data_IF_972519003109
#
_entry.id   IF_972519003109
#
_cell.length_a   1.000
_cell.length_b   1.000
_cell.length_c   1.000
_cell.angle_alpha   90.00
_cell.angle_beta   90.00
_cell.angle_gamma   90.00
#
_symmetry.space_group_name_H-M   'P 1'
#
loop_
_entity.id
_entity.type
_entity.pdbx_description
1 polymer ?
#
# COMPACT_ATOMS: atom_id res chain seq x y z
N UNK A 1 1.15 4.31 -14.34
CA UNK A 1 2.02 3.45 -13.01
C UNK A 1 0.96 2.14 -13.84
N UNK A 2 2.26 1.07 -14.12
CA UNK A 2 2.29 -0.19 -14.30
C UNK A 2 1.57 -1.45 -12.60
N UNK A 3 0.03 -1.84 -13.30
CA UNK A 3 -0.31 -2.59 -11.96
C UNK A 3 0.92 -3.16 -11.05
N UNK A 4 0.55 -3.49 -10.00
CA UNK A 4 1.84 -3.89 -9.01
C UNK A 4 1.26 -5.39 -9.21
N UNK A 5 2.65 -6.28 -9.17
CA UNK A 5 2.58 -7.87 -9.49
C UNK A 5 2.40 -8.52 -7.66
N UNK A 6 2.21 -9.34 -7.23
CA UNK A 6 2.05 -10.09 -6.29
C UNK A 6 3.52 -9.86 -5.52
N UNK A 7 4.25 -10.47 -6.09
CA UNK A 7 6.16 -10.31 -5.32
C UNK A 7 6.49 -8.69 -5.40
N UNK A 8 6.23 -8.19 -6.26
CA UNK A 8 6.20 -6.36 -5.97
C UNK A 8 5.69 -5.84 -4.60
N UNK A 9 4.39 -6.09 -4.49
CA UNK A 9 3.56 -5.78 -3.90
C UNK A 9 4.06 -6.17 -1.80
N UNK A 10 4.28 -7.62 -2.11
CA UNK A 10 4.91 -8.15 -1.33
C UNK A 10 6.04 -7.36 -0.30
N UNK A 11 7.56 -7.17 -1.76
CA UNK A 11 8.45 -6.49 -1.58
C UNK A 11 8.16 -5.32 -0.40
N UNK A 12 7.46 -4.47 -1.46
CA UNK A 12 7.30 -3.24 -0.70
C UNK A 12 6.83 -3.31 0.54
N UNK A 13 5.81 -4.36 0.79
CA UNK A 13 5.23 -4.06 2.37
C UNK A 13 6.30 -4.18 3.41
N UNK A 14 7.15 -5.69 2.93
CA UNK A 14 8.48 -5.96 3.51
C UNK A 14 9.14 -5.15 3.67
N UNK A 15 9.86 -4.31 3.06
CA UNK A 15 11.13 -4.04 2.48
C UNK A 15 10.76 -2.23 3.72
N UNK A 16 9.59 -1.89 3.58
CA UNK A 16 9.08 -0.97 4.31
C UNK A 16 8.35 -0.98 5.41
N UNK A 17 8.41 -2.23 5.71
CA UNK A 17 7.89 -2.81 7.34
C UNK A 17 6.32 -2.00 7.53
N UNK A 18 5.76 -2.44 5.97
CA UNK A 18 3.80 -1.63 6.32
C UNK A 18 3.18 -3.21 6.44
N UNK A 19 2.16 -3.17 7.46
CA UNK A 19 1.06 -4.45 8.21
C UNK A 19 0.08 -3.93 6.95
N UNK A 20 -0.15 -5.64 6.64
CA UNK A 20 -1.46 -5.77 5.92
C UNK A 20 -2.08 -6.86 6.55
N UNK A 21 -1.87 -7.03 7.32
CA UNK A 21 -2.92 -7.71 8.50
C UNK A 21 -4.18 -7.26 9.21
N UNK A 22 -4.01 -5.68 9.16
CA UNK A 22 -4.86 -5.11 10.02
C UNK A 22 -5.07 -4.05 9.17
N UNK A 23 -6.73 -3.12 9.36
CA UNK A 23 -7.00 -1.84 8.73
C UNK A 23 -6.32 -0.55 8.46
N UNK A 24 -6.23 0.18 7.63
CA UNK A 24 -5.72 1.56 7.63
C UNK A 24 -5.61 2.10 9.46
N UNK A 25 -6.95 2.27 9.72
CA UNK A 25 -7.49 3.26 10.76
C UNK A 25 -6.50 2.53 12.05
N UNK A 26 -6.35 1.10 12.25
CA UNK A 26 -5.51 0.54 13.30
C UNK A 26 -3.77 0.84 13.05
N UNK A 27 -3.36 1.90 12.07
CA UNK A 27 -2.14 1.77 11.79
C UNK A 27 -1.78 3.05 12.71
N UNK A 28 -0.31 2.98 13.53
CA UNK A 28 0.02 4.32 14.12
C UNK A 28 1.05 4.97 12.94
N UNK A 29 1.10 6.67 13.42
CA UNK A 29 1.42 7.31 12.41
C UNK A 29 2.76 6.36 11.90
N UNK A 30 3.86 6.19 12.51
CA UNK A 30 5.26 5.54 11.62
C UNK A 30 4.59 4.70 10.53
N UNK A 31 3.97 3.83 10.64
CA UNK A 31 3.19 3.20 9.90
C UNK A 31 2.69 3.97 8.77
N UNK A 32 1.56 4.75 8.79
CA UNK A 32 1.41 5.77 7.86
C UNK A 32 2.65 6.54 6.85
N UNK A 33 3.77 7.10 7.53
CA UNK A 33 4.49 7.47 7.26
C UNK A 33 5.64 6.21 6.58
N UNK A 34 5.56 5.07 6.73
CA UNK A 34 6.20 4.09 5.85
C UNK A 34 5.35 3.77 4.48
N UNK A 35 4.18 3.69 4.43
CA UNK A 35 3.25 3.68 3.36
C UNK A 35 3.57 4.97 2.49
N UNK A 36 3.70 5.93 2.93
CA UNK A 36 3.86 7.42 2.24
C UNK A 36 5.15 7.40 1.64
N UNK A 37 6.54 7.15 1.98
CA UNK A 37 7.42 6.33 1.24
C UNK A 37 7.71 5.82 0.49
N UNK A 38 6.78 4.47 0.82
CA UNK A 38 7.08 3.45 -0.30
C UNK A 38 6.27 3.86 -0.93
N UNK A 39 5.01 4.72 -1.23
CA UNK A 39 3.87 5.39 -2.57
C UNK A 39 5.47 6.07 -3.31
N UNK A 40 5.78 6.81 -2.70
CA UNK A 40 6.73 7.64 -3.32
C UNK A 40 7.57 7.27 -4.07
N UNK A 41 8.49 6.18 -3.61
CA UNK A 41 9.49 5.02 -4.10
C UNK A 41 8.92 4.45 -5.32
N UNK A 42 7.46 4.28 -5.81
CA UNK A 42 6.80 3.62 -6.63
C UNK A 42 6.20 4.48 -7.67
N UNK A 43 6.42 6.26 -7.47
CA UNK A 43 5.54 6.63 -8.26
C UNK A 43 4.10 7.16 -8.20
N UNK A 44 3.73 6.31 -6.82
CA UNK A 44 2.29 6.08 -6.63
C UNK A 44 1.36 7.11 -6.78
N UNK A 45 0.74 7.73 -7.59
CA UNK A 45 -0.47 9.14 -7.39
C UNK A 45 -1.75 8.22 -6.74
N UNK A 46 -2.38 9.42 -6.23
CA UNK A 46 -4.10 8.95 -5.80
C UNK A 46 -4.94 9.51 -7.05
N UNK A 47 -5.61 8.59 -6.86
CA UNK A 47 -7.14 8.85 -7.77
C UNK A 47 -7.57 10.38 -7.59
N UNK A 48 -8.03 10.65 -8.77
CA UNK A 48 -8.22 12.09 -9.15
C UNK A 48 -9.99 12.28 -7.62
N UNK A 49 -10.37 11.42 -7.61
CA UNK A 49 -11.54 11.62 -7.07
C UNK A 49 -11.73 10.84 -5.42
N UNK A 50 -10.05 11.12 -4.92
CA UNK A 50 -10.25 10.12 -3.37
C UNK A 50 -10.00 11.12 -2.09
N UNK A 51 -11.34 10.33 -1.92
CA UNK A 51 -11.94 11.15 -0.43
C UNK A 51 -10.87 10.25 0.69
N UNK A 52 -9.51 11.57 1.20
CA UNK A 52 -9.01 10.74 2.24
C UNK A 52 -7.75 10.98 1.92
N UNK A 53 -6.33 10.24 2.95
CA UNK A 53 -4.92 10.44 2.41
C UNK A 53 -4.85 9.50 1.00
N UNK A 54 -3.41 9.86 0.81
CA UNK A 54 -2.42 9.48 -0.65
C UNK A 54 -2.10 7.95 -0.02
N UNK A 55 -1.56 8.02 1.62
CA UNK A 55 -1.45 6.68 2.24
C UNK A 55 -2.57 5.93 2.37
N UNK A 56 -4.08 5.78 2.78
CA UNK A 56 -5.07 4.99 2.77
C UNK A 56 -5.15 4.69 1.32
N UNK A 57 -5.32 5.18 0.72
CA UNK A 57 -5.12 4.07 -1.10
C UNK A 57 -4.48 3.90 -1.22
N UNK A 58 -3.11 3.49 -1.03
CA UNK A 58 -1.88 2.98 -1.34
C UNK A 58 -1.94 1.48 -0.60
N UNK A 59 -2.33 1.92 0.43
CA UNK A 59 -2.29 0.82 1.38
C UNK A 59 -3.77 -0.36 1.18
N UNK A 60 -4.68 0.34 0.59
CA UNK A 60 -5.86 -0.65 0.54
C UNK A 60 -5.55 -0.75 -0.91
N UNK A 61 -4.60 -0.24 -1.44
CA UNK A 61 -4.38 -1.56 -3.06
C UNK A 61 -2.90 -2.30 -2.94
N UNK A 62 -2.38 -2.00 -1.80
CA UNK A 62 -1.47 -3.31 -1.44
C UNK A 62 -2.26 -4.28 -0.81
N UNK A 63 -2.82 -4.47 0.19
CA UNK A 63 -3.70 -5.03 0.71
C UNK A 63 -4.41 -6.14 -0.36
N UNK A 64 -5.40 -5.47 -1.74
CA UNK A 64 -5.67 -5.84 -2.70
C UNK A 64 -5.25 -6.45 -3.36
N UNK A 65 -3.85 -6.23 -3.52
CA UNK A 65 -2.78 -6.99 -4.60
C UNK A 65 -2.39 -8.33 -4.11
N UNK A 66 -2.13 -8.54 -3.09
CA UNK A 66 -1.75 -9.03 -2.01
C UNK A 66 -2.82 -10.38 -1.89
N UNK A 67 -3.79 -9.99 -1.65
CA UNK A 67 -5.22 -11.00 -1.22
C UNK A 67 -5.50 -11.51 -2.50
N UNK A 68 -5.60 -10.98 -3.76
CA UNK A 68 -5.44 -11.38 -4.98
C UNK A 68 -4.51 -12.42 -5.39
N UNK A 69 -3.18 -12.33 -5.06
CA UNK A 69 -1.87 -12.67 -5.24
C UNK A 69 -1.90 -14.41 -4.72
N UNK A 70 -2.39 -14.08 -3.45
CA UNK A 70 -2.20 -15.13 -2.08
C UNK A 70 -3.35 -16.88 -2.87
N UNK A 71 -3.88 -16.47 -4.01
CA UNK A 71 -5.12 -17.22 -4.44
C UNK A 71 -4.87 -17.83 -5.53
N UNK A 72 -3.68 -17.51 -5.81
CA UNK A 72 -2.92 -18.28 -7.32
C UNK A 72 -1.61 -18.90 -6.90
#
# INVERSE_FOLDING_TARGET
MTRLTYDRAWAICTSFCIPVDRGFHALNSQHVQNIIDAADSVKYRQPKNANGSRARYFHAYLCRVIARGKIT
#
